data_IF_254077438676
#
_entry.id   IF_254077438676
#
_cell.length_a   1.000
_cell.length_b   1.000
_cell.length_c   1.000
_cell.angle_alpha   90.00
_cell.angle_beta   90.00
_cell.angle_gamma   90.00
#
_symmetry.space_group_name_H-M   'P 1'
#
loop_
_entity.id
_entity.type
_entity.pdbx_description
1 polymer ?
#
# COMPACT_ATOMS: atom_id res chain seq x y z
N UNK A 1 5.49 -1.45 -4.32
CA UNK A 1 4.79 -0.88 -3.84
C UNK A 1 4.78 -0.35 -2.22
N UNK A 2 4.78 -1.48 -1.64
CA UNK A 2 5.15 -1.65 -0.04
C UNK A 2 6.13 -0.92 0.37
N UNK A 3 7.68 -0.59 -0.30
CA UNK A 3 8.00 -0.07 0.18
C UNK A 3 8.50 1.50 -0.62
N UNK A 4 7.49 2.12 -1.62
CA UNK A 4 7.28 3.29 -1.82
C UNK A 4 6.42 3.78 -0.89
N UNK A 5 5.80 3.32 -0.35
CA UNK A 5 4.50 3.39 0.49
C UNK A 5 5.06 3.90 1.92
N UNK A 6 6.35 3.10 2.19
CA UNK A 6 6.70 3.17 3.28
C UNK A 6 8.03 4.75 3.39
N UNK A 7 8.46 4.47 2.08
CA UNK A 7 9.42 5.67 1.79
C UNK A 7 8.91 6.93 1.56
N UNK A 8 7.63 7.24 1.12
CA UNK A 8 6.78 8.30 1.28
C UNK A 8 6.63 8.96 2.48
N UNK A 9 6.22 7.94 3.55
CA UNK A 9 5.52 7.96 4.78
C UNK A 9 4.12 8.63 4.48
N UNK A 10 3.46 7.20 4.01
CA UNK A 10 1.75 7.64 4.14
C UNK A 10 1.04 7.00 5.10
N UNK A 11 2.50 5.77 5.95
CA UNK A 11 1.90 5.56 7.61
C UNK A 11 1.98 6.86 8.59
N UNK A 12 2.63 7.88 8.35
CA UNK A 12 2.40 8.88 9.30
C UNK A 12 0.72 9.84 9.30
N UNK A 13 0.07 9.63 8.31
CA UNK A 13 -1.11 9.90 8.43
C UNK A 13 -2.20 8.80 8.35
N UNK A 14 -2.01 7.71 7.59
CA UNK A 14 -3.00 6.85 7.15
C UNK A 14 -2.70 5.48 7.96
N UNK A 15 -3.22 4.93 9.04
CA UNK A 15 -3.46 3.50 9.63
C UNK A 15 -3.92 2.12 9.05
N UNK A 16 -3.55 1.17 8.71
CA UNK A 16 -3.46 -0.24 8.34
C UNK A 16 -4.22 -1.06 9.21
N UNK A 17 -5.11 -0.35 10.17
CA UNK A 17 -5.71 -0.99 11.35
C UNK A 17 -6.67 -0.79 11.98
N UNK A 18 -7.51 -1.91 11.68
CA UNK A 18 -9.52 -1.57 11.76
C UNK A 18 -9.41 -2.23 13.20
N UNK A 19 -9.91 -1.51 14.29
CA UNK A 19 -10.40 -2.07 15.20
C UNK A 19 -12.03 -2.93 15.22
N UNK A 20 -11.90 -3.97 15.94
CA UNK A 20 -13.18 -5.14 16.34
C UNK A 20 -14.12 -4.04 17.21
N UNK A 21 -14.08 -2.39 17.21
CA UNK A 21 -15.07 -2.22 17.58
C UNK A 21 -16.15 -1.42 16.78
N UNK A 22 -17.64 -1.68 16.76
CA UNK A 22 -18.49 -1.12 16.27
C UNK A 22 -18.67 -0.18 15.10
N UNK A 23 -18.04 0.78 15.38
CA UNK A 23 -17.97 2.51 14.89
C UNK A 23 -17.08 2.07 13.68
N UNK A 24 -16.06 1.49 13.91
CA UNK A 24 -14.58 1.31 13.00
C UNK A 24 -15.21 -0.03 11.85
N UNK A 25 -15.64 -0.91 12.20
CA UNK A 25 -15.66 -1.83 11.33
C UNK A 25 -16.98 -1.38 10.63
N UNK A 26 -17.95 -0.63 11.19
CA UNK A 26 -19.46 -0.27 10.22
C UNK A 26 -18.56 1.37 9.44
N UNK A 27 -17.68 1.80 9.44
CA UNK A 27 -16.96 2.68 9.07
C UNK A 27 -15.82 2.30 7.59
N UNK A 28 -14.92 1.37 8.12
CA UNK A 28 -14.13 0.45 7.54
C UNK A 28 -14.10 -0.96 6.57
N UNK A 29 -15.39 -1.76 7.18
CA UNK A 29 -15.19 -2.97 6.80
C UNK A 29 -14.55 -4.12 8.12
N UNK A 30 -14.59 -5.59 8.02
CA UNK A 30 -13.91 -6.25 8.61
C UNK A 30 -12.97 -5.59 9.39
N UNK A 31 -12.71 -5.59 10.74
CA UNK A 31 -11.27 -5.22 12.16
C UNK A 31 -10.47 -6.13 10.92
N UNK A 32 -9.58 -6.12 11.57
CA UNK A 32 -7.79 -6.43 11.18
C UNK A 32 -7.68 -7.65 12.02
N UNK A 33 -7.22 -9.05 10.98
CA UNK A 33 -6.55 -10.08 11.51
C UNK A 33 -5.28 -10.02 11.06
N UNK A 34 -4.16 -10.53 11.81
CA UNK A 34 -3.04 -10.84 11.88
C UNK A 34 -2.38 -11.12 10.64
N UNK A 35 -2.73 -12.74 10.42
CA UNK A 35 -3.20 -13.53 8.77
C UNK A 35 -3.69 -12.77 7.45
N UNK A 36 -4.11 -11.34 7.79
CA UNK A 36 -4.11 -10.54 6.62
C UNK A 36 -2.40 -10.01 6.11
N UNK A 37 -1.26 -9.77 7.00
CA UNK A 37 -0.29 -9.54 7.01
C UNK A 37 1.10 -10.13 7.17
N UNK A 38 0.71 -11.06 6.60
CA UNK A 38 1.38 -12.14 6.60
C UNK A 38 2.95 -11.99 5.76
N UNK A 39 3.00 -11.10 4.93
CA UNK A 39 4.25 -10.60 4.07
C UNK A 39 4.70 -9.01 4.69
N UNK A 40 4.24 -8.58 5.54
CA UNK A 40 4.70 -7.31 5.91
C UNK A 40 5.44 -7.68 7.29
N UNK A 41 6.71 -7.39 7.35
CA UNK A 41 7.36 -7.37 8.04
C UNK A 41 8.21 -5.92 8.62
N UNK A 42 8.09 -5.09 9.20
CA UNK A 42 6.73 -5.24 10.45
C UNK A 42 5.28 -4.91 10.07
N UNK A 43 4.56 -5.38 10.67
CA UNK A 43 2.93 -4.77 10.16
C UNK A 43 3.60 -3.10 9.81
N UNK A 44 2.27 -2.91 9.17
CA UNK A 44 2.33 -1.38 8.88
C UNK A 44 1.02 -0.77 9.82
N UNK A 45 0.63 -1.29 11.24
CA UNK A 45 -0.36 -1.11 12.09
C UNK A 45 0.09 -0.23 12.71
N UNK A 46 -0.90 0.57 12.87
CA UNK A 46 -0.79 2.16 13.62
C UNK A 46 -1.99 2.88 13.75
N UNK A 47 -2.63 3.82 14.87
CA UNK A 47 -3.93 4.47 15.44
C UNK A 47 -3.64 5.75 15.11
N UNK A 48 -2.60 6.47 14.03
CA UNK A 48 -2.71 7.91 13.72
C UNK A 48 -3.60 7.96 11.84
N UNK A 49 -4.57 8.56 12.21
CA UNK A 49 -5.49 8.71 10.94
C UNK A 49 -4.92 10.38 10.85
N UNK A 50 -4.46 11.19 10.38
CA UNK A 50 -4.65 12.18 9.90
C UNK A 50 -6.21 12.24 8.48
N UNK A 51 -5.18 10.72 7.64
CA UNK A 51 -6.29 10.69 6.77
C UNK A 51 -7.24 9.17 6.99
N UNK A 52 -7.93 9.07 6.32
CA UNK A 52 -8.62 7.24 6.46
C UNK A 52 -7.55 6.24 6.36
N UNK A 53 -7.87 5.06 7.58
CA UNK A 53 -7.64 3.51 7.78
C UNK A 53 -7.94 3.31 6.08
N UNK A 54 -6.45 2.66 5.37
CA UNK A 54 -6.27 2.17 4.37
C UNK A 54 -6.71 0.67 4.25
N UNK A 55 -6.70 -0.15 5.08
CA UNK A 55 -6.75 -1.52 5.13
C UNK A 55 -8.02 -2.44 4.39
N UNK A 56 -8.40 -1.85 4.09
CA UNK A 56 -9.68 -1.81 3.34
C UNK A 56 -9.74 -1.12 1.87
N UNK A 57 -8.75 -0.45 1.26
CA UNK A 57 -9.01 0.24 0.13
C UNK A 57 -8.95 -0.60 -1.16
N UNK A 58 -8.33 -1.74 -0.77
CA UNK A 58 -8.44 -2.48 -2.13
C UNK A 58 -10.05 -2.76 -2.92
N UNK A 59 -9.97 -2.38 -4.18
CA UNK A 59 -10.93 -2.18 -4.82
C UNK A 59 -12.13 -1.29 -4.38
N UNK A 60 -11.79 -0.26 -3.93
CA UNK A 60 -13.02 0.80 -3.50
C UNK A 60 -13.05 1.79 -4.29
N UNK A 61 -11.63 2.25 -5.13
CA UNK A 61 -11.62 3.24 -5.98
C UNK A 61 -10.86 2.52 -7.22
N UNK A 62 -11.20 3.05 -8.44
CA UNK A 62 -10.74 2.51 -9.50
C UNK A 62 -9.20 3.13 -9.29
N UNK A 63 -8.17 2.61 -10.20
CA UNK A 63 -6.96 2.74 -10.55
C UNK A 63 -6.42 4.12 -10.67
N UNK A 64 -7.56 4.99 -11.63
CA UNK A 64 -7.60 6.20 -12.33
C UNK A 64 -7.61 6.99 -11.08
N UNK A 65 -8.73 6.80 -10.13
CA UNK A 65 -8.87 7.91 -9.14
C UNK A 65 -8.24 8.13 -8.19
N UNK A 66 -7.10 6.61 -7.78
CA UNK A 66 -5.24 6.30 -6.74
C UNK A 66 -4.71 7.43 -7.88
N UNK A 67 -4.88 7.45 -9.11
CA UNK A 67 -3.63 8.18 -9.82
C UNK A 67 -3.39 9.60 -9.66
N UNK A 68 -4.83 10.21 -9.75
CA UNK A 68 -5.40 11.47 -10.01
C UNK A 68 -5.08 11.90 -7.92
N UNK A 69 -5.61 11.28 -7.41
CA UNK A 69 -5.17 11.53 -5.93
C UNK A 69 -4.31 11.98 -5.63
N UNK A 70 -3.28 10.70 -6.13
CA UNK A 70 -1.54 10.51 -5.33
C UNK A 70 -1.44 11.94 -5.97
N UNK A 71 -1.28 12.29 -7.59
CA UNK A 71 -0.77 13.32 -7.98
C UNK A 71 -1.21 14.53 -7.59
N UNK A 72 -2.68 15.06 -7.02
CA UNK A 72 -3.15 16.38 -6.41
C UNK A 72 -4.51 15.90 -5.75
N UNK A 73 -4.57 15.53 -4.54
CA UNK A 73 -5.74 15.05 -3.68
C UNK A 73 -6.67 15.97 -3.74
N UNK A 74 -6.40 17.40 -3.98
CA UNK A 74 -7.76 18.58 -4.27
C UNK A 74 -8.02 18.48 -5.45
N UNK A 75 -7.65 17.86 -6.49
CA UNK A 75 -9.01 17.79 -7.90
C UNK A 75 -9.61 16.75 -7.37
N UNK A 76 -9.54 16.00 -6.18
CA UNK A 76 -10.89 14.96 -6.27
C UNK A 76 -11.46 15.55 -5.23
N UNK A 77 -10.55 16.07 -4.00
CA UNK A 77 -11.13 16.49 -2.46
C UNK A 77 -10.86 17.60 -2.34
N UNK A 78 -11.62 18.97 -2.90
CA UNK A 78 -10.74 20.78 -2.70
C UNK A 78 -10.34 20.91 -1.31
N UNK A 79 -11.29 20.20 -0.42
CA UNK A 79 -10.93 20.43 1.27
C UNK A 79 -9.47 19.65 1.68
N UNK A 80 -9.07 18.47 0.73
CA UNK A 80 -8.10 17.74 1.34
C UNK A 80 -6.72 18.34 2.19
N UNK A 81 -6.21 18.05 3.19
CA UNK A 81 -4.80 18.44 3.61
C UNK A 81 -3.70 17.66 3.57
N UNK A 82 -4.25 16.40 2.83
CA UNK A 82 -3.40 15.72 1.93
C UNK A 82 -2.25 16.06 1.13
N UNK A 83 -0.50 16.18 1.11
CA UNK A 83 0.09 16.60 0.38
C UNK A 83 -0.30 15.97 -0.84
N UNK A 84 0.23 16.58 -2.22
CA UNK A 84 0.55 15.82 -3.57
C UNK A 84 1.52 15.52 -3.86
N UNK A 85 1.88 13.99 -4.60
CA UNK A 85 3.04 13.13 -4.63
C UNK A 85 3.35 13.02 -6.64
N UNK A 86 3.29 14.14 -7.05
CA UNK A 86 3.24 14.07 -8.33
C UNK A 86 4.83 13.13 -9.04
N UNK A 87 6.09 13.31 -8.45
CA UNK A 87 6.54 12.33 -8.40
C UNK A 87 7.08 11.25 -8.72
N UNK A 88 6.02 10.45 -7.90
CA UNK A 88 5.42 9.26 -8.08
C UNK A 88 5.00 8.76 -9.72
N UNK A 89 4.57 9.81 -10.28
CA UNK A 89 4.37 9.40 -12.18
C UNK A 89 5.73 9.40 -12.61
N UNK A 90 6.57 10.27 -11.82
CA UNK A 90 7.98 10.50 -12.92
C UNK A 90 8.89 9.65 -12.92
N UNK A 91 8.53 9.20 -11.78
CA UNK A 91 9.97 7.88 -11.83
C UNK A 91 9.43 6.71 -11.41
N UNK A 92 10.65 6.17 -12.56
CA UNK A 92 10.23 4.41 -12.90
C UNK A 92 10.69 3.88 -11.31
N UNK A 93 10.29 2.19 -11.27
CA UNK A 93 10.79 0.96 -10.38
C UNK A 93 11.78 1.19 -10.54
N UNK A 94 12.99 0.71 -9.90
CA UNK A 94 14.16 -0.44 -9.88
C UNK A 94 13.98 -1.31 -9.78
N UNK A 95 13.67 -2.16 -11.02
CA UNK A 95 13.48 -3.39 -10.59
C UNK A 95 14.40 -4.63 -9.86
N UNK A 96 16.05 -3.85 -10.12
CA UNK A 96 16.95 -4.87 -9.59
C UNK A 96 17.09 -5.06 -7.99
N UNK A 97 16.43 -4.35 -7.43
CA UNK A 97 16.08 -4.10 -5.84
C UNK A 97 15.52 -5.23 -5.21
N UNK A 98 14.20 -5.49 -6.58
CA UNK A 98 13.25 -6.47 -5.82
C UNK A 98 13.56 -7.78 -5.02
N UNK A 99 14.81 -8.65 -6.00
CA UNK A 99 14.78 -9.50 -5.46
C UNK A 99 15.28 -9.78 -4.45
N UNK A 100 16.43 -8.92 -3.90
CA UNK A 100 17.50 -8.85 -2.53
C UNK A 100 16.69 -8.52 -1.54
N UNK A 101 15.84 -8.03 -1.68
CA UNK A 101 14.54 -7.44 -0.66
C UNK A 101 13.68 -8.60 -0.67
N UNK A 102 13.03 -9.08 -1.22
CA UNK A 102 12.31 -10.68 -1.19
C UNK A 102 12.74 -11.62 -0.30
N UNK A 103 14.47 -11.77 -1.21
CA UNK A 103 15.49 -12.29 -0.42
C UNK A 103 15.58 -12.20 1.20
N UNK A 104 15.95 -11.32 1.40
CA UNK A 104 16.04 -10.62 3.12
C UNK A 104 14.78 -10.73 3.80
N UNK A 105 13.21 -10.26 3.37
CA UNK A 105 12.28 -10.27 3.83
C UNK A 105 12.05 -12.19 4.27
N UNK A 106 12.17 -13.17 3.15
CA UNK A 106 12.17 -14.70 3.71
C UNK A 106 13.18 -15.16 4.53
N UNK A 107 14.51 -14.34 4.68
CA UNK A 107 15.03 -14.79 6.04
C UNK A 107 14.57 -14.23 7.26
N UNK A 108 13.70 -13.60 6.91
CA UNK A 108 13.52 -13.21 8.62
C UNK A 108 11.96 -13.99 8.68
N UNK A 109 11.31 -14.63 8.03
CA UNK A 109 10.25 -15.39 7.69
C UNK A 109 9.03 -15.36 7.31
N UNK A 110 9.08 -14.43 6.71
CA UNK A 110 7.74 -13.75 5.22
C UNK A 110 7.65 -15.03 4.09
N UNK A 111 6.84 -15.37 4.05
CA UNK A 111 6.57 -16.68 3.47
C UNK A 111 6.42 -16.69 2.00
N UNK A 112 7.72 -15.94 0.97
CA UNK A 112 7.81 -16.39 -0.39
C UNK A 112 8.66 -17.21 -0.40
N UNK A 113 8.17 -17.91 -1.66
CA UNK A 113 8.90 -19.70 -2.42
C UNK A 113 10.44 -18.77 -2.79
N UNK A 114 10.87 -18.39 -3.54
CA UNK A 114 11.94 -18.22 -3.42
C UNK A 114 12.25 -17.41 -5.33
N UNK A 115 11.05 -17.58 -6.30
CA UNK A 115 11.22 -17.20 -7.38
C UNK A 115 9.94 -15.83 -7.66
N UNK A 116 8.89 -15.50 -6.76
CA UNK A 116 8.31 -14.14 -6.84
C UNK A 116 9.47 -12.84 -7.01
N UNK A 117 11.12 -12.99 -6.41
CA UNK A 117 11.47 -11.99 -6.82
C UNK A 117 11.73 -11.50 -8.13
N UNK A 118 12.06 -12.25 -8.95
CA UNK A 118 12.36 -12.89 -10.69
C UNK A 118 10.82 -12.07 -11.35
N UNK A 119 9.91 -12.72 -10.62
CA UNK A 119 8.71 -12.15 -11.53
C UNK A 119 8.18 -10.88 -11.27
N UNK A 120 8.41 -10.75 -10.12
CA UNK A 120 7.67 -9.37 -9.81
C UNK A 120 9.04 -8.28 -10.32
N UNK A 121 10.19 -8.46 -10.32
CA UNK A 121 10.81 -7.80 -11.44
C UNK A 121 10.35 -7.33 -12.54
N UNK A 122 10.00 -8.22 -13.46
CA UNK A 122 9.57 -9.00 -14.59
C UNK A 122 8.69 -7.85 -14.59
N UNK A 123 7.75 -8.27 -14.04
CA UNK A 123 6.22 -6.92 -13.65
C UNK A 123 6.77 -5.25 -13.72
N UNK A 124 7.26 -5.14 -12.91
CA UNK A 124 7.79 -3.61 -12.66
C UNK A 124 8.43 -3.09 -13.79
N UNK A 125 9.25 -3.73 -14.69
CA UNK A 125 9.73 -3.41 -15.63
C UNK A 125 9.92 -1.70 -16.43
N UNK A 126 10.31 -1.20 -16.72
CA UNK A 126 9.45 -0.13 -16.68
C UNK A 126 8.22 0.52 -16.59
N UNK A 127 7.55 0.46 -15.62
CA UNK A 127 6.45 0.66 -14.82
C UNK A 127 7.03 1.93 -13.53
N UNK A 128 5.95 2.91 -13.96
CA UNK A 128 6.02 4.38 -12.84
C UNK A 128 6.49 3.70 -11.27
N UNK A 129 6.64 4.54 -10.30
CA UNK A 129 6.49 4.39 -9.04
C UNK A 129 5.16 4.46 -8.38
N UNK A 130 4.23 5.68 -9.24
CA UNK A 130 2.61 5.77 -9.25
C UNK A 130 2.03 4.40 -9.51
N UNK A 131 2.56 3.37 -10.28
CA UNK A 131 1.73 2.13 -10.65
C UNK A 131 1.80 1.32 -9.67
N UNK A 132 3.39 0.82 -9.12
CA UNK A 132 3.53 0.48 -8.07
C UNK A 132 2.80 0.45 -6.80
N UNK A 133 2.73 1.94 -6.38
CA UNK A 133 2.23 2.09 -5.09
C UNK A 133 0.33 1.89 -5.82
N UNK A 134 0.18 2.44 -6.60
CA UNK A 134 -1.40 2.10 -6.83
C UNK A 134 -1.32 0.71 -6.77
N UNK A 135 -1.38 -0.43 -7.16
CA UNK A 135 -1.25 -1.76 -7.29
C UNK A 135 -1.08 -2.20 -5.54
N UNK A 136 -0.02 -1.75 -5.04
CA UNK A 136 -0.35 -2.34 -3.54
C UNK A 136 -1.55 -2.02 -2.65
N UNK A 137 -1.84 -0.71 -2.74
CA UNK A 137 -3.21 -0.19 -2.43
C UNK A 137 -4.67 -1.00 -2.56
N UNK A 138 -4.75 -1.21 -3.76
CA UNK A 138 -5.49 -2.36 -4.75
C UNK A 138 -5.27 -3.59 -3.68
N UNK A 139 -4.64 -3.95 -3.34
CA UNK A 139 -4.28 -5.49 -3.13
C UNK A 139 -4.45 -5.26 -1.43
N UNK A 140 -4.78 -4.31 -0.81
CA UNK A 140 -4.68 -4.24 0.85
C UNK A 140 -6.12 -4.55 0.63
N UNK A 141 -6.10 -5.62 1.94
CA UNK A 141 -7.44 -6.15 2.51
C UNK A 141 -8.17 -7.14 1.41
N UNK A 142 -7.70 -7.52 0.54
CA UNK A 142 -8.36 -8.72 -0.65
C UNK A 142 -8.32 -10.15 0.18
N UNK A 143 -7.45 -10.34 1.24
CA UNK A 143 -7.66 -11.63 1.76
C UNK A 143 -8.27 -12.39 2.41
N UNK A 144 -9.68 -11.42 2.96
CA UNK A 144 -10.82 -12.16 3.42
C UNK A 144 -12.08 -11.47 2.28
N UNK A 145 -11.89 -11.37 1.26
CA UNK A 145 -13.07 -11.18 0.65
C UNK A 145 -13.39 -12.23 -0.20
#
# INVERSE_FOLDING_TARGET
>A
GRDIYLREGCYNCHSQMISPFRAETLRYGHYSVAGEFVYDHPFQWGSKRTGPDLHRVGGKYSDEWHRIHLNNPRDLVPESNMPAYPWLEKNLVDPSTLAPRMTALRRVGVPYTGDEGAAAAGDVKGKTVMYAVVAYLQGLGLALK
#
